data_IF_363497769470
#
_entry.id   IF_363497769470
#
_cell.length_a   1.000
_cell.length_b   1.000
_cell.length_c   1.000
_cell.angle_alpha   90.00
_cell.angle_beta   90.00
_cell.angle_gamma   90.00
#
_symmetry.space_group_name_H-M   'P 1'
#
loop_
_entity.id
_entity.type
_entity.pdbx_description
1 polymer ?
#
# COMPACT_ATOMS: atom_id res chain seq x y z
N UNK A 1 -3.14 -0.48 -19.25
CA UNK A 1 -2.65 -0.10 -18.29
C UNK A 1 -2.80 -1.53 -18.04
N UNK A 2 -1.88 -2.00 -17.23
CA UNK A 2 -1.27 -3.72 -17.09
C UNK A 2 -2.11 -3.71 -16.35
N UNK A 3 -2.30 -5.11 -16.13
CA UNK A 3 -3.35 -5.64 -15.24
C UNK A 3 -2.42 -6.02 -14.08
N UNK A 4 -2.68 -5.10 -12.33
CA UNK A 4 -1.76 -5.25 -11.17
C UNK A 4 -1.82 -6.54 -10.81
N UNK A 5 -2.79 -7.90 -10.86
CA UNK A 5 -3.01 -9.16 -10.55
C UNK A 5 -1.63 -9.78 -11.50
N UNK A 6 -1.87 -9.58 -12.95
CA UNK A 6 -0.64 -10.18 -13.82
C UNK A 6 0.90 -9.64 -13.10
N UNK A 7 0.99 -8.54 -12.91
CA UNK A 7 2.29 -7.98 -12.15
C UNK A 7 2.75 -8.39 -10.64
N UNK A 8 1.95 -8.43 -9.85
CA UNK A 8 1.55 -9.68 -8.51
C UNK A 8 2.37 -11.00 -8.89
N UNK A 9 1.78 -11.93 -9.67
CA UNK A 9 1.79 -13.05 -10.25
C UNK A 9 3.23 -13.18 -10.50
N UNK A 10 3.65 -12.23 -11.98
CA UNK A 10 4.94 -12.00 -12.66
C UNK A 10 6.12 -11.96 -11.21
N UNK A 11 6.23 -11.30 -9.90
CA UNK A 11 7.02 -11.21 -8.98
C UNK A 11 7.03 -12.47 -8.32
N UNK A 12 5.99 -12.66 -8.01
CA UNK A 12 6.11 -14.11 -7.27
C UNK A 12 6.20 -15.75 -8.13
N UNK A 13 6.27 -15.52 -9.66
CA UNK A 13 6.71 -16.42 -10.69
C UNK A 13 8.54 -15.96 -10.29
N UNK A 14 9.21 -14.93 -10.25
CA UNK A 14 10.51 -14.24 -10.62
C UNK A 14 11.04 -14.86 -9.49
N UNK A 15 10.45 -14.50 -8.16
CA UNK A 15 11.59 -15.32 -7.03
C UNK A 15 10.16 -15.91 -5.73
N UNK A 16 9.72 -17.01 -5.78
CA UNK A 16 8.60 -17.78 -5.03
C UNK A 16 9.20 -17.49 -3.68
N UNK A 17 11.02 -18.09 -2.74
CA UNK A 17 11.35 -17.95 -1.93
C UNK A 17 11.56 -16.67 -1.34
N UNK A 18 11.42 -15.64 -1.75
CA UNK A 18 11.24 -14.19 -1.07
C UNK A 18 10.16 -13.44 -0.83
N UNK A 19 9.46 -13.64 -0.09
CA UNK A 19 8.03 -13.54 0.44
C UNK A 19 8.41 -12.08 0.87
N UNK A 20 10.00 -11.82 1.71
CA UNK A 20 9.76 -10.42 2.11
C UNK A 20 9.62 -9.73 1.34
N UNK A 21 10.47 -9.56 0.04
CA UNK A 21 10.43 -8.57 -1.52
C UNK A 21 9.18 -9.05 -2.07
N UNK A 22 8.26 -10.07 -1.91
CA UNK A 22 7.29 -9.73 -2.56
C UNK A 22 6.11 -9.04 -1.64
N UNK A 23 6.34 -9.04 -0.72
CA UNK A 23 5.39 -8.26 0.14
C UNK A 23 6.03 -6.89 -0.01
N UNK A 24 6.92 -6.42 0.25
CA UNK A 24 7.04 -4.86 -0.30
C UNK A 24 6.62 -4.55 -1.65
N UNK A 25 7.08 -5.23 -2.33
CA UNK A 25 6.56 -4.74 -3.82
C UNK A 25 5.38 -4.51 -3.85
N UNK A 26 4.50 -5.68 -3.61
CA UNK A 26 3.22 -5.80 -3.60
C UNK A 26 2.43 -4.53 -2.80
N UNK A 27 2.83 -4.14 -1.93
CA UNK A 27 2.38 -3.14 -1.09
C UNK A 27 2.69 -1.66 -1.70
N UNK A 28 4.14 -1.66 -2.49
CA UNK A 28 4.12 -0.10 -3.75
C UNK A 28 3.45 -0.25 -4.40
N UNK A 29 2.97 -1.70 -5.30
CA UNK A 29 2.39 -1.72 -6.48
C UNK A 29 1.08 -1.33 -6.24
N UNK A 30 0.37 -1.54 -4.95
CA UNK A 30 -1.04 -1.29 -4.43
C UNK A 30 -1.10 -0.11 -4.15
N UNK A 31 -0.06 0.65 -3.38
CA UNK A 31 0.10 2.14 -2.86
C UNK A 31 -0.42 3.05 -4.36
N UNK A 32 0.90 2.58 -5.25
CA UNK A 32 0.39 3.46 -6.50
C UNK A 32 -0.73 3.27 -7.07
N UNK A 33 -1.69 2.14 -7.10
CA UNK A 33 -2.58 1.76 -7.74
C UNK A 33 -4.20 3.15 -7.16
N UNK A 34 -3.91 2.79 -6.25
CA UNK A 34 -4.00 3.56 -5.19
C UNK A 34 -4.31 5.05 -5.14
N UNK A 35 -2.97 5.51 -5.47
CA UNK A 35 -2.95 7.23 -5.43
C UNK A 35 -3.29 6.86 -6.95
N UNK A 36 -2.96 6.36 -8.23
CA UNK A 36 -3.94 6.92 -9.44
C UNK A 36 -5.51 6.98 -9.39
N UNK A 37 -5.92 6.52 -8.48
CA UNK A 37 -7.07 6.41 -7.90
C UNK A 37 -7.82 7.63 -7.49
N UNK A 38 -6.48 8.40 -7.05
CA UNK A 38 -6.66 9.66 -6.22
C UNK A 38 -7.58 9.49 -4.41
N UNK A 39 -7.36 8.12 -3.78
CA UNK A 39 -7.66 7.62 -2.74
C UNK A 39 -6.88 8.55 -1.80
N UNK A 40 -7.55 9.82 -1.01
CA UNK A 40 -6.92 10.67 0.01
C UNK A 40 -7.27 10.05 1.44
N UNK A 41 -6.39 10.68 2.26
CA UNK A 41 -6.34 10.26 3.66
C UNK A 41 -5.45 11.03 4.30
N UNK A 42 -5.99 12.29 5.07
CA UNK A 42 -5.78 13.79 5.77
C UNK A 42 -4.00 13.82 5.43
N UNK A 43 -4.51 14.55 3.88
CA UNK A 43 -3.18 15.11 3.20
C UNK A 43 -1.94 14.32 2.44
N UNK A 44 -2.55 12.79 3.13
CA UNK A 44 -1.32 11.88 2.13
C UNK A 44 -0.40 12.10 1.21
N UNK A 45 -1.54 12.52 0.17
CA UNK A 45 -0.95 12.57 -1.10
C UNK A 45 -1.51 14.18 -1.36
N UNK A 46 -2.66 14.62 -1.35
CA UNK A 46 -2.86 15.92 -1.72
C UNK A 46 -2.10 17.43 -1.56
N UNK A 47 -2.32 17.43 0.02
CA UNK A 47 -1.67 18.36 0.72
C UNK A 47 -0.03 18.48 0.00
N UNK A 48 0.76 17.12 -0.03
CA UNK A 48 2.23 17.28 -0.31
C UNK A 48 2.53 17.55 -1.69
N UNK A 49 1.74 16.65 -2.68
CA UNK A 49 1.89 16.60 -4.63
C UNK A 49 1.52 18.18 -4.86
N UNK A 50 0.68 18.77 -3.96
CA UNK A 50 0.77 20.54 -4.70
C UNK A 50 1.45 21.21 -4.05
N UNK A 51 2.07 21.10 -3.23
CA UNK A 51 2.99 21.60 -2.38
C UNK A 51 4.46 21.34 -3.49
N UNK A 52 4.63 20.02 -3.62
CA UNK A 52 6.10 19.43 -4.26
C UNK A 52 6.22 19.71 -5.88
N UNK A 53 4.76 19.90 -6.59
CA UNK A 53 4.58 20.19 -7.76
C UNK A 53 5.08 21.72 -8.70
N UNK A 54 4.69 22.16 -7.35
CA UNK A 54 5.21 24.17 -7.24
C UNK A 54 6.72 24.07 -6.85
N UNK A 55 7.42 23.48 -6.22
CA UNK A 55 8.31 23.73 -5.30
C UNK A 55 9.45 22.55 -5.39
N UNK A 56 10.18 22.12 -6.29
CA UNK A 56 11.28 21.44 -6.50
C UNK A 56 12.45 20.44 -5.48
N UNK A 57 12.49 21.59 -4.08
CA UNK A 57 12.67 21.37 -3.11
C UNK A 57 12.76 20.22 -1.98
N UNK A 58 10.90 19.93 -1.70
CA UNK A 58 10.68 19.38 -0.90
C UNK A 58 10.27 18.26 -0.48
N UNK A 59 10.28 17.01 -1.85
CA UNK A 59 9.71 15.77 -2.12
C UNK A 59 10.50 15.14 -0.68
N UNK A 60 9.31 15.14 0.36
CA UNK A 60 9.46 14.38 1.32
C UNK A 60 10.02 12.94 1.38
N UNK A 61 10.94 12.53 0.78
CA UNK A 61 10.91 11.18 0.24
C UNK A 61 11.36 10.09 1.63
N UNK A 62 11.49 10.31 3.00
CA UNK A 62 11.43 9.63 3.94
C UNK A 62 10.13 9.74 4.42
N UNK A 63 8.94 10.45 3.73
CA UNK A 63 7.80 10.12 4.51
C UNK A 63 6.82 9.33 3.40
N UNK A 64 7.70 9.35 1.86
CA UNK A 64 7.00 7.98 1.33
C UNK A 64 7.68 6.98 1.14
N UNK A 65 8.60 6.73 1.58
CA UNK A 65 9.74 5.54 1.99
C UNK A 65 9.64 4.71 3.31
N UNK A 66 8.47 5.27 4.43
CA UNK A 66 8.05 4.89 5.52
C UNK A 66 7.23 3.78 5.35
N UNK A 67 7.95 2.51 5.45
CA UNK A 67 6.80 1.33 4.86
C UNK A 67 5.70 1.24 6.04
N UNK A 68 5.63 1.47 6.63
CA UNK A 68 4.82 0.97 8.06
C UNK A 68 3.40 2.78 7.57
N UNK A 69 3.49 3.60 7.16
CA UNK A 69 2.66 4.86 6.81
C UNK A 69 1.95 4.23 5.22
N UNK A 70 3.25 3.68 4.35
CA UNK A 70 2.83 2.54 3.23
C UNK A 70 1.87 2.09 3.45
N UNK A 71 2.10 0.99 4.44
CA UNK A 71 0.82 0.13 5.05
C UNK A 71 -0.52 0.52 4.99
N UNK A 72 -0.22 1.72 6.26
CA UNK A 72 -1.02 1.98 6.85
C UNK A 72 -2.45 2.89 6.00
N UNK A 73 -1.55 3.23 4.61
CA UNK A 73 -1.99 3.83 3.44
C UNK A 73 -2.91 2.85 2.90
N UNK A 74 -2.25 1.64 2.14
CA UNK A 74 -2.82 0.56 1.68
C UNK A 74 -3.80 -0.48 2.38
N UNK A 75 -3.87 -0.64 3.85
CA UNK A 75 -4.92 -0.91 4.68
C UNK A 75 -6.39 0.15 4.39
N UNK A 76 -6.28 1.39 4.67
CA UNK A 76 -6.94 2.27 4.86
C UNK A 76 -7.65 2.19 3.44
N UNK A 77 -7.18 2.08 2.25
CA UNK A 77 -7.53 2.16 0.67
C UNK A 77 -8.25 1.51 0.61
N UNK A 78 -7.85 0.06 1.22
CA UNK A 78 -8.32 -1.53 0.62
C UNK A 78 -9.80 -1.91 1.46
N UNK A 79 -10.39 -0.65 2.63
CA UNK A 79 -11.35 -0.87 3.41
C UNK A 79 -12.69 0.36 2.35
N UNK A 80 -12.03 1.12 1.48
CA UNK A 80 -13.01 2.10 0.36
C UNK A 80 -12.85 1.94 -0.91
N UNK A 81 -11.92 0.87 -1.41
CA UNK A 81 -12.07 0.48 -2.70
C UNK A 81 -11.45 -0.81 -2.75
N UNK A 82 -12.56 -1.38 -3.59
CA UNK A 82 -13.04 -2.96 -3.71
C UNK A 82 -11.48 -3.63 -4.32
N UNK A 83 -10.94 -2.69 -5.75
CA UNK A 83 -10.36 -3.03 -6.56
C UNK A 83 -8.82 -3.08 -5.94
N UNK A 84 -8.48 -2.22 -4.96
CA UNK A 84 -7.50 -2.24 -3.85
C UNK A 84 -7.60 -3.10 -2.61
N UNK A 85 -8.64 -3.66 -2.34
CA UNK A 85 -9.32 -5.14 -1.89
C UNK A 85 -8.45 -6.29 -2.29
N UNK A 86 -9.48 -6.01 -3.86
CA UNK A 86 -9.06 -7.62 -4.27
C UNK A 86 -6.87 -7.56 -4.61
N UNK A 87 -6.51 -6.76 -4.63
CA UNK A 87 -4.89 -6.80 -5.26
C UNK A 87 -4.27 -7.26 -3.69
N UNK A 88 -4.40 -6.99 -2.88
CA UNK A 88 -4.26 -7.15 -0.99
C UNK A 88 -4.68 -8.52 -0.90
N UNK A 89 -5.80 -8.61 -1.38
CA UNK A 89 -6.65 -10.36 -1.06
C UNK A 89 -5.59 -11.31 -2.04
N UNK A 90 -5.60 -10.99 -2.85
CA UNK A 90 -4.54 -11.32 -3.64
C UNK A 90 -2.82 -11.92 -3.19
N UNK A 91 -2.48 -10.41 -2.66
CA UNK A 91 -1.40 -10.59 -1.92
C UNK A 91 -1.13 -11.16 -0.71
N UNK A 92 -2.17 -11.50 0.33
CA UNK A 92 -1.83 -11.66 1.28
C UNK A 92 -1.48 -13.00 2.13
N UNK A 93 -2.42 -14.40 0.69
CA UNK A 93 -1.94 -15.53 1.73
C UNK A 93 -0.35 -15.61 1.00
N UNK A 94 0.15 -15.08 0.14
CA UNK A 94 1.26 -16.05 0.08
C UNK A 94 2.26 -15.12 1.27
N UNK A 95 2.41 -14.11 1.51
CA UNK A 95 2.87 -13.63 3.09
C UNK A 95 2.57 -13.73 4.13
N UNK A 96 1.16 -13.46 4.49
CA UNK A 96 0.77 -13.89 5.73
C UNK A 96 0.30 -15.50 6.01
N UNK A 97 0.09 -16.30 4.78
CA UNK A 97 -0.73 -17.63 5.32
C UNK A 97 -1.99 -17.49 5.94
N UNK A 98 -2.92 -16.56 5.45
CA UNK A 98 -4.00 -16.71 6.09
C UNK A 98 -4.81 -16.01 4.87
N UNK A 99 -6.01 -15.94 5.02
CA UNK A 99 -6.94 -15.18 4.04
C UNK A 99 -7.24 -14.04 4.84
N UNK A 100 -7.19 -12.97 3.83
CA UNK A 100 -7.50 -11.41 3.66
C UNK A 100 -9.03 -11.61 4.67
N UNK A 101 -9.30 -10.57 5.74
CA UNK A 101 -10.63 -10.24 5.91
C UNK A 101 -10.31 -8.86 6.31
N UNK A 102 -11.39 -8.30 6.54
CA UNK A 102 -11.60 -6.77 6.73
C UNK A 102 -11.44 -6.65 8.47
N UNK A 103 -11.64 -8.12 9.12
CA UNK A 103 -11.19 -7.74 10.65
C UNK A 103 -9.75 -8.20 10.62
N UNK A 104 -9.04 -8.29 9.75
CA UNK A 104 -7.59 -8.50 9.72
C UNK A 104 -7.11 -7.21 9.45
N UNK A 105 -7.72 -6.31 8.70
CA UNK A 105 -7.19 -5.14 8.00
C UNK A 105 -7.54 -4.08 9.34
N UNK A 106 -8.64 -3.77 9.73
CA UNK A 106 -8.94 -3.15 10.66
C UNK A 106 -7.70 -3.79 12.13
N UNK A 107 -7.50 -4.94 12.32
CA UNK A 107 -6.46 -5.03 13.13
C UNK A 107 -5.06 -4.84 12.91
N UNK A 108 -5.01 -4.64 11.86
CA UNK A 108 -3.45 -4.27 10.83
C UNK A 108 -3.47 -2.35 11.25
N UNK A 109 -4.27 -2.16 11.03
CA UNK A 109 -4.71 -0.73 10.90
C UNK A 109 -4.56 -0.03 12.45
N UNK A 110 -5.39 -0.43 13.48
CA UNK A 110 -5.45 -0.55 14.92
C UNK A 110 -3.66 -0.54 15.28
N UNK A 111 -3.01 -1.73 15.12
CA UNK A 111 -1.68 -1.96 15.05
C UNK A 111 -0.95 -0.97 14.62
N UNK A 112 -0.55 -0.41 13.17
CA UNK A 112 0.22 0.68 12.97
C UNK A 112 -0.46 1.84 13.89
N UNK A 113 -1.82 2.22 14.35
CA UNK A 113 -1.91 3.27 14.99
C UNK A 113 -1.36 3.44 16.39
N UNK A 114 -1.23 2.19 16.99
CA UNK A 114 -0.67 1.95 18.57
C UNK A 114 0.73 2.39 18.06
N UNK A 115 1.63 1.82 17.44
CA UNK A 115 2.43 2.33 16.59
C UNK A 115 3.07 4.22 16.66
N UNK A 116 1.90 4.59 16.54
CA UNK A 116 2.20 5.78 16.27
C UNK A 116 1.69 6.55 14.73
N UNK A 117 1.73 5.44 13.98
CA UNK A 117 1.62 5.59 12.48
C UNK A 117 0.38 6.45 12.17
N UNK A 118 0.58 7.57 11.64
CA UNK A 118 -0.34 8.33 11.48
C UNK A 118 -0.24 9.28 9.93
N UNK A 119 -0.92 10.28 9.52
CA UNK A 119 -0.94 10.87 8.17
C UNK A 119 -0.87 12.15 8.72
#
# INVERSE_FOLDING_TARGET
MENILEILSNYLEADPEDLECFYDDSMELIRGAATHKNIEFDGYFRERWEISADTVFEFDEEYFENKDRRDLYVFLSALVDKDIYSYLEYAWPFTQNEKLTEVIIKDKIQQLKEKGVRF
#
